data_IF_181980669582
#
_entry.id   IF_181980669582
#
_cell.length_a   1.000
_cell.length_b   1.000
_cell.length_c   1.000
_cell.angle_alpha   90.00
_cell.angle_beta   90.00
_cell.angle_gamma   90.00
#
_symmetry.space_group_name_H-M   'P 1'
#
loop_
_entity.id
_entity.type
_entity.pdbx_description
1 polymer ?
#
# COMPACT_ATOMS: atom_id res chain seq x y z
N UNK A 1 5.77 14.05 -11.79
CA UNK A 1 6.67 13.21 -12.10
C UNK A 1 7.23 13.12 -10.68
N UNK A 2 7.64 12.33 -10.13
CA UNK A 2 8.24 11.94 -8.25
C UNK A 2 9.35 11.27 -8.94
N UNK A 3 10.21 10.81 -8.19
CA UNK A 3 11.49 9.63 -7.71
C UNK A 3 11.00 8.61 -6.56
N UNK A 4 10.75 7.56 -6.95
CA UNK A 4 10.33 6.69 -6.37
C UNK A 4 11.78 5.47 -5.80
N UNK A 5 11.81 4.94 -5.07
CA UNK A 5 12.87 3.93 -4.59
C UNK A 5 12.12 2.59 -4.81
N UNK A 6 12.31 1.79 -5.88
CA UNK A 6 11.71 -0.17 -6.39
C UNK A 6 13.15 -0.80 -6.57
N UNK A 7 13.48 -1.79 -5.72
CA UNK A 7 14.49 -2.68 -5.24
C UNK A 7 15.79 -2.48 -5.51
N UNK A 8 15.62 -1.11 -4.75
CA UNK A 8 17.51 -0.08 -4.37
C UNK A 8 17.21 0.74 -5.49
N UNK A 9 16.29 0.74 -6.59
CA UNK A 9 16.69 1.45 -7.82
C UNK A 9 15.70 2.74 -7.85
N UNK A 10 16.52 3.48 -8.42
CA UNK A 10 15.64 5.22 -8.43
C UNK A 10 14.90 5.15 -9.83
N UNK A 11 13.36 5.34 -10.22
CA UNK A 11 12.37 5.44 -11.33
C UNK A 11 11.61 6.77 -10.72
N UNK A 12 11.72 7.39 -11.87
CA UNK A 12 11.13 8.54 -12.57
C UNK A 12 9.38 8.06 -12.79
N UNK A 13 8.62 8.31 -11.70
CA UNK A 13 7.29 7.92 -12.13
C UNK A 13 6.00 8.75 -11.80
N UNK A 14 4.99 8.85 -12.34
CA UNK A 14 3.62 9.92 -12.22
C UNK A 14 2.86 8.89 -11.43
N UNK A 15 2.35 9.32 -10.06
CA UNK A 15 1.64 9.47 -9.24
C UNK A 15 0.08 8.77 -9.72
N UNK A 16 -0.64 7.76 -9.85
CA UNK A 16 -1.80 7.66 -10.58
C UNK A 16 -2.82 7.81 -9.25
N UNK A 17 -2.75 7.57 -8.43
CA UNK A 17 -3.89 7.29 -7.21
C UNK A 17 -3.08 7.16 -5.37
N UNK A 18 -3.59 7.75 -4.81
CA UNK A 18 -3.36 7.73 -3.60
C UNK A 18 -4.35 6.83 -2.43
N UNK A 19 -4.42 5.68 -1.86
CA UNK A 19 -5.51 5.41 -1.03
C UNK A 19 -5.05 5.52 0.25
N UNK A 20 -5.14 6.24 1.22
CA UNK A 20 -4.91 5.84 2.62
C UNK A 20 -6.42 4.84 3.69
N UNK A 21 -5.92 4.40 4.39
CA UNK A 21 -7.28 3.89 5.30
C UNK A 21 -6.82 3.91 6.92
N UNK A 22 -7.93 3.48 7.41
CA UNK A 22 -7.90 2.72 9.04
C UNK A 22 -8.00 1.53 8.65
N UNK A 23 -6.64 0.60 9.42
CA UNK A 23 -7.27 -1.05 9.67
C UNK A 23 -7.86 -0.62 10.91
N UNK A 24 -8.94 -0.07 11.61
CA UNK A 24 -9.46 0.07 12.80
C UNK A 24 -8.27 0.81 13.62
N UNK A 25 -8.39 0.33 14.97
CA UNK A 25 -7.49 0.66 16.27
C UNK A 25 -5.96 0.60 15.88
N UNK A 26 -5.93 -0.96 15.04
CA UNK A 26 -4.59 -1.25 14.97
C UNK A 26 -3.39 -0.85 14.18
N UNK A 27 -3.71 -0.16 12.71
CA UNK A 27 -2.73 0.09 12.04
C UNK A 27 -3.52 1.27 10.97
N UNK A 28 -2.86 2.50 10.45
CA UNK A 28 -2.95 3.36 9.39
C UNK A 28 -2.08 2.83 8.09
N UNK A 29 -2.59 2.43 6.93
CA UNK A 29 -2.36 2.25 5.75
C UNK A 29 -2.19 3.46 4.41
N UNK A 30 -1.17 3.19 3.87
CA UNK A 30 -1.44 4.43 2.68
C UNK A 30 -1.03 3.90 1.76
N UNK A 31 -1.38 3.40 0.19
CA UNK A 31 -1.14 2.56 -0.90
C UNK A 31 -1.17 3.76 -1.98
N UNK A 32 -0.22 3.57 -2.65
CA UNK A 32 0.21 5.20 -3.59
C UNK A 32 0.37 4.20 -5.28
N UNK A 33 -0.15 4.25 -6.08
CA UNK A 33 0.03 3.91 -7.60
C UNK A 33 0.70 4.69 -8.34
N UNK A 34 1.85 4.14 -8.98
CA UNK A 34 2.82 5.14 -9.84
C UNK A 34 2.67 4.30 -11.39
N UNK A 35 2.95 5.24 -11.98
CA UNK A 35 3.20 4.76 -13.65
C UNK A 35 4.43 5.67 -13.91
N UNK A 36 5.40 5.04 -14.45
CA UNK A 36 6.73 5.00 -15.11
C UNK A 36 6.44 5.76 -16.81
N UNK A 37 7.22 6.60 -17.36
CA UNK A 37 7.08 6.65 -18.67
C UNK A 37 7.30 5.56 -20.10
N UNK A 38 7.85 4.61 -19.19
CA UNK A 38 7.91 3.34 -19.92
C UNK A 38 6.62 2.48 -20.18
N UNK A 39 5.07 3.11 -19.13
CA UNK A 39 3.76 2.57 -18.78
C UNK A 39 3.92 1.31 -17.89
N UNK A 40 5.42 1.44 -17.38
CA UNK A 40 4.84 0.17 -16.18
C UNK A 40 4.98 0.45 -14.91
N UNK A 41 3.95 -0.09 -14.17
CA UNK A 41 3.18 0.14 -12.66
C UNK A 41 3.96 -0.46 -11.76
N UNK A 42 3.97 0.20 -10.60
CA UNK A 42 4.61 0.45 -9.47
C UNK A 42 3.65 0.58 -8.45
N UNK A 43 3.38 -0.56 -7.17
CA UNK A 43 3.08 -0.20 -5.84
C UNK A 43 3.66 -0.25 -4.84
N UNK A 44 3.57 1.37 -4.02
CA UNK A 44 4.19 1.49 -3.02
C UNK A 44 3.11 1.06 -1.74
N UNK A 45 3.35 0.73 -0.73
CA UNK A 45 2.45 0.30 0.31
C UNK A 45 2.83 0.50 1.22
N UNK A 46 2.46 1.82 2.02
CA UNK A 46 2.91 2.00 3.40
C UNK A 46 2.17 1.45 4.76
N UNK A 47 2.60 0.63 5.22
CA UNK A 47 2.03 0.78 6.78
C UNK A 47 2.08 1.06 8.41
N UNK A 48 1.30 2.16 8.83
CA UNK A 48 2.09 2.21 10.40
C UNK A 48 1.04 1.78 11.56
N UNK A 49 1.41 1.03 12.32
CA UNK A 49 1.02 0.45 13.50
C UNK A 49 0.70 1.13 14.77
N UNK A 50 -0.45 1.31 15.25
CA UNK A 50 -0.91 2.09 16.41
C UNK A 50 -0.35 1.86 17.74
N UNK A 51 0.30 2.34 18.50
CA UNK A 51 0.56 2.08 20.32
C UNK A 51 -0.69 2.00 20.34
N UNK A 52 -1.05 0.84 21.55
CA UNK A 52 -1.97 1.01 22.20
C UNK A 52 -2.16 2.16 23.77
N UNK A 53 -2.74 2.82 23.48
CA UNK A 53 -2.98 3.82 24.61
C UNK A 53 -2.84 3.48 25.89
N UNK A 54 -3.10 1.85 26.35
CA UNK A 54 -2.96 2.14 27.84
C UNK A 54 -1.63 1.19 27.77
N UNK A 55 -0.61 1.01 26.92
CA UNK A 55 0.71 0.47 27.69
C UNK A 55 1.40 1.79 28.22
N UNK A 56 1.74 1.05 29.66
CA UNK A 56 2.85 1.47 30.95
C UNK A 56 3.73 0.69 30.91
N UNK A 57 5.05 1.43 30.21
CA UNK A 57 6.05 0.86 30.51
C UNK A 57 6.71 1.05 31.38
N UNK A 58 7.24 -0.08 32.06
CA UNK A 58 8.74 0.07 33.17
C UNK A 58 10.09 -0.94 32.65
N UNK A 59 10.26 -1.37 31.77
CA UNK A 59 11.80 -1.25 31.41
C UNK A 59 12.45 -0.89 29.97
N UNK A 60 13.84 -1.04 29.84
CA UNK A 60 14.69 0.05 28.89
C UNK A 60 14.18 -1.23 27.18
N UNK A 61 14.36 -2.68 27.24
CA UNK A 61 13.63 -3.69 26.49
C UNK A 61 12.69 -3.17 26.08
N UNK A 62 11.45 -2.77 26.64
CA UNK A 62 10.18 -2.19 25.76
C UNK A 62 10.39 -1.19 24.75
N UNK A 63 11.69 -0.88 24.97
CA UNK A 63 11.78 0.62 23.84
C UNK A 63 12.17 0.91 22.77
N UNK A 64 12.84 -0.64 22.55
CA UNK A 64 13.71 -1.34 21.02
C UNK A 64 12.14 -2.18 20.05
N UNK A 65 11.23 -2.84 21.02
CA UNK A 65 10.09 -3.30 20.66
C UNK A 65 9.17 -2.12 20.17
N UNK A 66 9.18 -1.31 20.97
CA UNK A 66 8.18 0.27 20.71
C UNK A 66 8.76 0.83 19.38
N UNK A 67 10.15 0.96 19.10
CA UNK A 67 11.38 1.58 18.31
C UNK A 67 10.87 0.63 16.77
N UNK A 68 10.71 -0.88 16.89
CA UNK A 68 10.10 -1.62 16.25
C UNK A 68 8.71 -1.50 15.73
N UNK A 69 7.28 -1.48 16.49
CA UNK A 69 6.16 -1.02 15.97
C UNK A 69 5.46 -0.03 15.87
N UNK A 70 6.87 1.10 15.86
CA UNK A 70 6.43 2.37 15.75
C UNK A 70 6.63 2.70 14.31
N UNK A 71 7.69 1.89 13.43
CA UNK A 71 8.54 1.46 12.33
C UNK A 71 6.85 1.58 10.57
N UNK A 72 7.20 2.37 10.37
CA UNK A 72 6.06 2.34 9.22
C UNK A 72 7.21 1.47 8.33
N UNK A 73 6.34 0.64 7.77
CA UNK A 73 6.66 -0.39 6.95
C UNK A 73 6.71 0.01 5.48
N UNK A 74 7.61 0.48 4.30
CA UNK A 74 7.15 0.61 3.24
C UNK A 74 8.15 -0.38 2.32
N UNK A 75 7.56 -0.84 1.08
CA UNK A 75 7.73 -1.67 0.45
C UNK A 75 7.29 -0.63 -1.21
N UNK A 76 7.82 -0.63 -1.77
CA UNK A 76 7.51 -0.35 -3.54
C UNK A 76 7.96 -1.54 -4.33
N UNK A 77 7.12 -1.67 -5.16
CA UNK A 77 7.38 -3.07 -5.91
C UNK A 77 6.87 -2.71 -6.94
N UNK A 78 7.53 -3.59 -8.43
CA UNK A 78 6.87 -3.64 -9.46
C UNK A 78 5.81 -4.31 -9.84
N UNK A 79 4.21 -4.18 -10.10
CA UNK A 79 3.07 -4.57 -10.80
C UNK A 79 3.11 -4.63 -12.10
N UNK A 80 2.18 -6.04 -12.53
CA UNK A 80 1.74 -5.40 -13.91
C UNK A 80 0.36 -4.77 -14.50
N UNK A 81 -0.06 -4.61 -15.14
CA UNK A 81 -1.15 -3.91 -15.66
C UNK A 81 -2.37 -4.51 -14.98
N UNK A 82 -2.35 -5.74 -15.03
CA UNK A 82 -3.59 -6.45 -14.54
C UNK A 82 -3.55 -6.63 -13.08
N UNK A 83 -2.44 -6.96 -12.02
CA UNK A 83 -2.54 -6.19 -10.55
C UNK A 83 -2.99 -4.81 -10.49
N UNK A 84 -2.27 -3.89 -10.88
CA UNK A 84 -2.80 -2.00 -10.55
C UNK A 84 -4.74 -2.26 -10.58
N UNK A 85 -4.84 -2.86 -11.94
CA UNK A 85 -6.05 -2.87 -12.24
C UNK A 85 -7.37 -3.43 -10.96
N UNK A 86 -6.86 -4.86 -11.08
CA UNK A 86 -7.09 -5.82 -9.62
C UNK A 86 -7.10 -4.57 -8.56
N UNK A 87 -5.80 -4.12 -7.74
CA UNK A 87 -5.24 -3.45 -7.11
C UNK A 87 -6.69 -1.97 -6.56
N UNK A 88 -7.08 -1.54 -7.87
CA UNK A 88 -7.66 -0.13 -8.16
C UNK A 88 -9.26 -0.54 -7.51
N UNK A 89 -9.88 -1.74 -8.14
CA UNK A 89 -10.99 -2.04 -7.60
C UNK A 89 -11.57 -2.62 -6.55
N UNK A 90 -10.79 -3.63 -5.72
CA UNK A 90 -10.66 -3.93 -4.47
C UNK A 90 -10.62 -2.51 -3.70
N UNK A 91 -9.40 -1.57 -3.93
CA UNK A 91 -9.68 -0.45 -3.09
C UNK A 91 -10.92 0.43 -2.82
N UNK A 92 -11.78 1.22 -3.96
CA UNK A 92 -12.24 1.54 -4.32
C UNK A 92 -14.10 0.67 -4.31
N UNK A 93 -13.75 0.11 -5.12
CA UNK A 93 -15.51 -0.78 -5.24
C UNK A 93 -15.74 -1.75 -4.36
N UNK A 94 -16.81 -0.63 -3.39
CA UNK A 94 -17.74 -1.72 -2.00
C UNK A 94 -18.41 -2.53 -2.18
N UNK A 95 -19.45 -1.94 -3.67
CA UNK A 95 -20.49 -3.19 -3.62
C UNK A 95 -19.76 -4.56 -4.20
N UNK A 96 -19.98 -5.51 -3.31
CA UNK A 96 -19.20 -7.10 -3.74
C UNK A 96 -19.93 -7.33 -5.00
N UNK A 97 -21.35 -7.07 -5.50
CA UNK A 97 -21.60 -7.99 -7.09
C UNK A 97 -21.14 -7.17 -7.75
N UNK A 98 -20.63 -5.95 -8.05
CA UNK A 98 -20.07 -5.30 -9.18
C UNK A 98 -18.26 -5.59 -8.66
N UNK A 99 -17.73 -5.79 -8.12
CA UNK A 99 -16.75 -5.71 -7.61
C UNK A 99 -15.66 -7.74 -8.57
N UNK A 100 -17.18 -8.79 -7.84
CA UNK A 100 -16.62 -9.73 -8.44
C UNK A 100 -16.67 -9.96 -9.67
N UNK A 101 -17.60 -8.94 -10.54
CA UNK A 101 -17.54 -9.10 -11.89
C UNK A 101 -16.94 -8.43 -12.79
N UNK A 102 -16.49 -7.20 -12.39
CA UNK A 102 -14.90 -6.26 -12.77
C UNK A 102 -13.74 -7.20 -12.67
N UNK A 103 -13.79 -7.97 -11.65
CA UNK A 103 -12.48 -8.77 -11.35
C UNK A 103 -12.58 -10.09 -12.12
N UNK A 104 -13.98 -10.58 -12.37
CA UNK A 104 -14.34 -11.34 -13.67
C UNK A 104 -13.62 -11.03 -15.08
N UNK A 105 -13.83 -9.80 -15.31
CA UNK A 105 -13.49 -9.33 -16.54
C UNK A 105 -12.07 -9.22 -16.90
N UNK A 106 -11.17 -8.39 -15.17
CA UNK A 106 -9.63 -8.81 -15.71
C UNK A 106 -9.07 -10.17 -15.96
N UNK A 107 -9.90 -11.07 -14.97
CA UNK A 107 -9.15 -12.20 -15.55
C UNK A 107 -9.42 -13.00 -16.58
N UNK A 108 -10.16 -12.46 -17.17
CA UNK A 108 -10.60 -12.86 -19.21
C UNK A 108 -10.25 -12.23 -19.78
N UNK A 109 -9.43 -10.90 -19.88
CA UNK A 109 -9.28 -10.43 -21.09
C UNK A 109 -7.96 -9.13 -21.29
N UNK A 110 -7.08 -9.10 -19.27
CA UNK A 110 -6.14 -8.79 -19.20
C UNK A 110 -5.21 -9.45 -19.21
#
# INVERSE_FOLDING_TARGET
>A
METITCEGMRIEAEEIEQIGGEFGDLSNFTDILYRDSSGRYFLKEERSYKVPKNAKYQMPRDREWFDRMTQSETETREISEKEAMQWYIEMFMNDEKLKERFLGLIERFA
#
